data_IF_114142866625
#
_entry.id   IF_114142866625
#
_cell.length_a   1.000
_cell.length_b   1.000
_cell.length_c   1.000
_cell.angle_alpha   90.00
_cell.angle_beta   90.00
_cell.angle_gamma   90.00
#
_symmetry.space_group_name_H-M   'P 1'
#
loop_
_entity.id
_entity.type
_entity.pdbx_description
1 polymer ?
#
# COMPACT_ATOMS: atom_id res chain seq x y z
N UNK A 1 3.41 16.15 30.38
CA UNK A 1 1.77 15.55 30.38
C UNK A 1 2.22 14.10 30.12
N UNK A 2 0.76 13.53 29.81
CA UNK A 2 0.23 12.31 29.93
C UNK A 2 1.77 11.44 28.36
N UNK A 3 1.06 9.85 28.13
CA UNK A 3 2.11 9.46 26.81
C UNK A 3 0.60 9.66 25.60
N UNK A 4 0.54 9.51 25.21
CA UNK A 4 -0.23 9.37 23.67
C UNK A 4 0.65 8.15 22.29
N UNK A 5 -0.81 7.14 22.12
CA UNK A 5 -0.76 6.95 20.88
C UNK A 5 -1.30 7.23 19.66
N UNK A 6 -0.99 6.71 18.50
CA UNK A 6 -1.89 6.77 17.48
C UNK A 6 -2.52 5.57 17.13
N UNK A 7 -3.64 5.00 16.62
CA UNK A 7 -4.40 4.15 16.04
C UNK A 7 -5.19 4.20 14.74
N UNK A 8 -3.93 4.05 13.70
CA UNK A 8 -4.48 4.10 12.47
C UNK A 8 -3.67 4.05 10.94
N UNK A 9 -3.71 4.13 9.86
CA UNK A 9 -2.62 3.52 9.40
C UNK A 9 -1.29 3.72 9.33
N UNK A 10 -0.86 4.44 10.41
CA UNK A 10 0.70 4.90 10.66
C UNK A 10 0.87 5.06 12.07
N UNK A 11 2.30 5.12 12.43
CA UNK A 11 2.78 5.65 13.86
C UNK A 11 2.34 6.72 14.05
N UNK A 12 2.06 7.97 12.79
CA UNK A 12 1.67 9.59 12.41
C UNK A 12 0.80 9.69 11.87
N UNK A 13 -0.35 8.85 11.72
CA UNK A 13 -1.58 8.96 11.33
C UNK A 13 -2.76 8.04 11.97
N UNK A 14 -3.87 8.50 12.90
CA UNK A 14 -4.86 7.39 13.32
C UNK A 14 -5.34 8.51 14.64
N UNK A 15 -6.53 7.88 15.09
CA UNK A 15 -7.65 8.44 16.44
C UNK A 15 -6.07 8.47 17.45
N UNK A 16 -6.31 9.66 17.93
CA UNK A 16 -5.59 10.06 18.87
C UNK A 16 -6.00 9.38 20.42
N UNK A 17 -5.07 8.26 21.44
CA UNK A 17 -5.49 8.01 22.31
C UNK A 17 -4.16 8.60 23.60
N UNK A 18 -4.68 8.72 24.81
CA UNK A 18 -4.24 9.32 25.77
C UNK A 18 -3.80 8.01 26.95
N UNK A 19 -2.52 7.72 27.37
CA UNK A 19 -3.09 7.00 28.84
C UNK A 19 -2.90 7.47 29.76
N UNK A 20 -3.74 6.77 30.78
CA UNK A 20 -3.53 7.36 32.28
C UNK A 20 -3.94 6.34 33.40
N UNK A 21 -4.12 6.44 34.52
CA UNK A 21 -4.40 4.97 35.66
C UNK A 21 -5.46 4.00 34.94
N UNK A 22 -6.52 4.81 34.02
CA UNK A 22 -7.36 3.09 33.14
C UNK A 22 -6.85 2.99 32.17
N UNK A 23 -6.05 2.80 31.64
CA UNK A 23 -5.45 2.96 30.97
C UNK A 23 -5.19 4.03 29.21
N UNK A 24 -5.42 3.15 27.78
CA UNK A 24 -5.94 3.70 26.68
C UNK A 24 -7.34 4.76 26.90
N UNK A 25 -7.26 6.08 26.16
CA UNK A 25 -8.72 6.46 26.23
C UNK A 25 -8.41 7.24 25.47
N UNK A 26 -9.85 8.00 24.87
CA UNK A 26 -9.70 8.95 23.82
C UNK A 26 -10.27 10.31 24.09
N UNK A 27 -10.08 10.93 22.81
CA UNK A 27 -10.40 12.20 23.34
C UNK A 27 -11.34 12.70 21.81
N UNK A 28 -12.19 13.92 22.23
CA UNK A 28 -13.35 14.49 21.17
C UNK A 28 -12.64 15.23 20.18
N UNK A 29 -13.49 15.80 19.42
CA UNK A 29 -13.09 16.40 18.40
C UNK A 29 -13.96 17.69 18.19
N UNK A 30 -15.02 18.09 19.49
CA UNK A 30 -15.18 18.92 19.99
C UNK A 30 -14.67 20.04 20.21
N UNK A 31 -14.23 21.31 19.45
CA UNK A 31 -12.88 22.02 20.02
C UNK A 31 -11.75 21.96 19.47
N UNK A 32 -11.43 20.30 18.65
CA UNK A 32 -10.41 20.17 18.11
C UNK A 32 -9.49 20.66 16.66
N UNK A 33 -8.32 21.44 16.72
CA UNK A 33 -8.11 21.80 14.96
C UNK A 33 -6.55 21.71 15.29
N UNK A 34 -5.91 22.38 14.49
CA UNK A 34 -4.65 21.88 13.82
C UNK A 34 -3.13 22.40 14.64
N UNK A 35 -3.29 23.16 16.18
CA UNK A 35 -2.74 23.47 16.84
C UNK A 35 -2.68 22.75 18.20
N UNK A 36 -4.30 21.62 18.59
CA UNK A 36 -3.90 20.57 19.16
C UNK A 36 -3.33 19.54 18.36
N UNK A 37 -3.61 19.09 17.29
CA UNK A 37 -2.73 18.13 16.23
C UNK A 37 -1.55 18.53 16.26
N UNK A 38 -1.09 19.56 16.20
CA UNK A 38 0.49 20.03 16.37
C UNK A 38 0.95 19.66 17.52
N UNK A 39 0.44 19.75 18.79
CA UNK A 39 1.52 19.08 20.17
C UNK A 39 0.58 17.66 19.80
N UNK A 40 0.04 17.00 19.41
CA UNK A 40 0.42 15.39 19.11
C UNK A 40 1.18 14.97 18.50
N UNK A 41 1.48 15.46 16.91
CA UNK A 41 2.56 15.79 16.09
C UNK A 41 3.99 15.82 16.38
N UNK A 42 4.11 16.77 17.63
CA UNK A 42 5.36 17.07 18.10
C UNK A 42 5.76 16.28 19.32
N UNK A 43 4.88 16.01 20.28
CA UNK A 43 4.44 14.82 21.56
C UNK A 43 5.54 13.33 20.83
N UNK A 44 4.65 13.27 19.32
CA UNK A 44 5.02 11.49 19.09
C UNK A 44 6.24 11.55 17.84
N UNK A 45 7.00 12.67 17.88
CA UNK A 45 8.63 12.91 17.06
C UNK A 45 7.89 13.30 15.67
N UNK A 46 6.45 12.90 15.43
CA UNK A 46 6.03 12.92 13.94
C UNK A 46 5.99 13.90 13.54
N UNK A 47 6.84 15.18 13.33
CA UNK A 47 6.75 16.14 13.10
C UNK A 47 6.05 17.34 12.58
N UNK A 48 5.47 17.97 11.65
CA UNK A 48 3.80 19.25 11.58
C UNK A 48 2.60 18.37 11.34
N UNK A 49 1.82 18.74 12.25
CA UNK A 49 0.53 18.92 11.93
C UNK A 49 0.25 18.83 10.33
N UNK A 50 -0.77 17.74 9.48
CA UNK A 50 -0.79 18.40 8.10
C UNK A 50 -2.57 18.12 8.47
N UNK A 51 -3.48 17.20 9.03
CA UNK A 51 -4.51 17.37 9.51
C UNK A 51 -5.52 17.43 10.97
N UNK A 52 -6.07 18.29 11.14
CA UNK A 52 -7.26 17.40 12.67
C UNK A 52 -7.84 16.74 11.87
N UNK A 53 -7.67 15.25 12.14
CA UNK A 53 -9.09 14.21 11.64
C UNK A 53 -10.27 14.77 12.36
N UNK A 54 -11.87 14.91 12.12
CA UNK A 54 -13.06 14.40 12.99
C UNK A 54 -13.80 13.48 12.69
N UNK A 55 -14.87 13.13 13.59
CA UNK A 55 -16.10 12.24 12.95
C UNK A 55 -15.63 11.13 13.06
N UNK A 56 -14.61 10.64 14.22
CA UNK A 56 -13.69 8.89 14.20
C UNK A 56 -13.36 8.73 12.89
N UNK A 57 -13.22 9.45 11.88
CA UNK A 57 -12.41 9.16 10.39
C UNK A 57 -11.52 7.75 10.76
N UNK A 58 -10.70 7.66 11.90
CA UNK A 58 -10.06 6.27 12.03
C UNK A 58 -10.51 4.91 12.44
N UNK A 59 -11.75 5.03 12.74
CA UNK A 59 -12.66 4.12 13.22
C UNK A 59 -12.95 5.02 14.61
N UNK A 60 -13.84 4.52 15.34
CA UNK A 60 -13.70 4.47 17.04
C UNK A 60 -12.98 3.83 17.95
N UNK A 61 -12.70 4.36 19.16
CA UNK A 61 -12.35 3.92 19.97
C UNK A 61 -13.81 2.81 20.81
N UNK A 62 -12.55 1.96 22.09
CA UNK A 62 -13.35 1.23 22.76
C UNK A 62 -14.11 1.38 24.41
N UNK A 63 -13.29 2.30 24.97
CA UNK A 63 -13.05 2.64 26.23
C UNK A 63 -13.71 3.78 26.31
N UNK A 64 -13.57 4.93 26.71
CA UNK A 64 -13.99 6.47 27.10
C UNK A 64 -13.11 7.39 26.64
N UNK A 65 -14.02 8.91 26.48
CA UNK A 65 -13.43 9.87 25.93
C UNK A 65 -12.95 10.39 27.30
N UNK A 66 -11.75 10.62 27.63
CA UNK A 66 -10.74 11.54 28.27
C UNK A 66 -10.94 13.38 28.55
N UNK A 67 -10.75 14.09 27.27
CA UNK A 67 -10.70 15.31 26.84
C UNK A 67 -11.44 15.53 26.03
N UNK A 68 -11.80 16.66 26.26
CA UNK A 68 -13.15 17.74 25.63
C UNK A 68 -12.79 19.05 25.75
N UNK A 69 -13.81 19.77 24.45
CA UNK A 69 -13.08 21.28 24.30
C UNK A 69 -11.50 21.50 24.84
N UNK A 70 -10.40 20.45 23.94
CA UNK A 70 -9.45 20.58 23.83
C UNK A 70 -8.74 22.24 22.84
N UNK A 71 -7.89 22.93 23.91
CA UNK A 71 -7.54 23.93 23.09
C UNK A 71 -5.96 24.83 23.67
N UNK A 72 -5.42 24.10 22.84
CA UNK A 72 -3.78 24.43 22.40
C UNK A 72 -3.60 25.63 21.87
N UNK A 73 -2.35 26.18 22.18
CA UNK A 73 -1.58 27.34 21.57
C UNK A 73 -0.83 26.88 20.72
N UNK A 74 -0.89 25.42 20.67
CA UNK A 74 0.32 25.37 19.26
C UNK A 74 1.84 24.84 20.04
N UNK A 75 2.18 25.65 21.22
CA UNK A 75 3.40 25.68 21.77
C UNK A 75 3.52 24.13 22.98
N UNK A 76 2.27 23.85 23.53
CA UNK A 76 2.50 23.09 24.70
C UNK A 76 3.53 21.70 24.10
N UNK A 77 4.24 20.87 25.58
CA UNK A 77 4.75 19.95 25.58
C UNK A 77 4.05 18.44 25.18
N UNK A 78 3.00 18.52 25.91
CA UNK A 78 2.19 17.33 26.26
C UNK A 78 0.64 17.81 25.78
N UNK A 79 -0.33 16.78 25.04
CA UNK A 79 -1.70 17.53 25.03
C UNK A 79 -2.13 17.83 25.69
N UNK A 80 -2.00 17.03 27.27
CA UNK A 80 -2.72 17.37 28.18
C UNK A 80 -2.24 18.35 29.21
N UNK A 81 -1.25 18.98 29.08
CA UNK A 81 -0.89 20.42 29.11
C UNK A 81 -1.75 21.54 28.59
N UNK A 82 -2.78 21.86 27.37
CA UNK A 82 -3.82 22.20 26.95
C UNK A 82 -4.54 22.66 27.25
N UNK A 83 -5.44 23.75 27.36
CA UNK A 83 -6.79 24.00 27.86
C UNK A 83 -7.53 23.11 27.89
N UNK A 84 -8.76 22.41 28.66
CA UNK A 84 -9.84 21.32 27.97
C UNK A 84 -10.66 21.55 29.50
N UNK A 85 -12.05 21.22 29.09
CA UNK A 85 -12.60 20.71 30.39
C UNK A 85 -12.84 20.52 31.26
N UNK A 86 -11.65 19.80 31.51
CA UNK A 86 -11.27 18.52 32.20
C UNK A 86 -11.32 17.01 32.25
N UNK A 87 -10.60 15.90 32.92
CA UNK A 87 -10.56 14.85 32.98
C UNK A 87 -11.97 14.43 32.96
N UNK A 88 -12.12 13.52 31.74
CA UNK A 88 -13.62 12.37 31.84
C UNK A 88 -15.00 13.86 31.75
N UNK A 89 -14.50 15.36 32.07
CA UNK A 89 -15.49 16.30 31.75
C UNK A 89 -16.56 16.63 30.38
N UNK A 90 -17.01 15.67 29.75
CA UNK A 90 -17.27 15.69 28.35
C UNK A 90 -19.04 14.93 28.12
N UNK A 91 -19.07 15.08 26.69
CA UNK A 91 -20.68 15.60 26.16
C UNK A 91 -20.41 14.98 24.85
N UNK A 92 -19.56 14.34 25.00
CA UNK A 92 -19.59 13.55 23.44
C UNK A 92 -19.94 11.98 23.39
N UNK A 93 -19.56 11.34 22.10
CA UNK A 93 -20.05 10.23 21.97
C UNK A 93 -18.93 9.52 21.25
N UNK A 94 -18.04 8.14 20.78
CA UNK A 94 -17.30 7.49 19.69
C UNK A 94 -17.28 7.83 17.89
N UNK A 95 -18.68 8.60 17.89
CA UNK A 95 -18.94 9.08 16.63
C UNK A 95 -17.62 10.02 16.52
N UNK A 96 -17.57 11.17 17.49
CA UNK A 96 -16.97 12.81 17.87
C UNK A 96 -15.26 12.08 18.18
N UNK A 97 -14.25 11.14 18.09
CA UNK A 97 -13.44 10.62 18.52
C UNK A 97 -11.85 11.55 17.46
N UNK A 98 -11.64 12.17 17.65
CA UNK A 98 -10.15 12.71 17.57
C UNK A 98 -9.03 12.68 16.99
N UNK A 99 -8.65 12.55 15.72
CA UNK A 99 -7.43 12.15 14.91
C UNK A 99 -6.57 13.19 14.72
N UNK A 100 -5.71 12.75 14.21
CA UNK A 100 -4.31 13.22 13.45
C UNK A 100 -4.02 12.72 12.40
N UNK A 101 -3.45 14.12 11.30
CA UNK A 101 -1.95 12.69 10.20
C UNK A 101 -1.24 14.33 10.43
N UNK A 102 -0.36 13.59 10.45
CA UNK A 102 1.03 14.09 10.99
C UNK A 102 2.21 14.13 9.46
N UNK A 103 3.07 14.90 9.81
CA UNK A 103 4.19 14.77 7.96
C UNK A 103 4.99 13.58 8.24
N UNK A 104 5.75 13.49 9.32
CA UNK A 104 6.81 12.28 9.29
C UNK A 104 6.25 10.68 8.98
N UNK A 105 7.20 10.15 8.35
CA UNK A 105 6.77 8.41 7.88
C UNK A 105 5.09 8.57 6.76
N UNK A 106 4.97 9.43 6.50
CA UNK A 106 3.65 9.39 5.04
C UNK A 106 4.76 8.93 4.06
N UNK A 107 4.32 7.70 3.30
CA UNK A 107 4.93 7.41 2.08
C UNK A 107 4.18 7.14 0.91
N UNK A 108 4.78 7.28 -0.60
CA UNK A 108 4.04 6.62 -1.54
C UNK A 108 4.71 6.40 -2.56
N UNK A 109 4.10 6.20 -3.41
CA UNK A 109 4.92 5.07 -4.39
C UNK A 109 4.62 6.25 -5.94
N UNK A 110 5.47 6.63 -6.61
CA UNK A 110 5.27 7.63 -7.78
C UNK A 110 5.62 6.10 -9.06
N UNK A 111 4.55 5.89 -9.63
CA UNK A 111 4.78 4.91 -10.71
C UNK A 111 3.12 4.56 -11.27
N UNK A 112 2.98 3.38 -12.28
CA UNK A 112 2.11 3.09 -12.80
C UNK A 112 1.13 2.87 -12.04
N UNK A 113 0.88 2.22 -10.67
CA UNK A 113 -0.10 2.59 -9.83
C UNK A 113 -0.02 2.37 -8.26
N UNK A 114 -1.26 3.03 -7.55
CA UNK A 114 -1.02 2.82 -6.13
C UNK A 114 -0.18 1.62 -5.07
N UNK A 115 0.23 0.49 -5.86
CA UNK A 115 1.06 -0.23 -5.30
C UNK A 115 2.31 -0.38 -6.21
N UNK A 116 2.81 0.19 -6.92
CA UNK A 116 4.12 0.33 -7.78
C UNK A 116 4.52 1.68 -8.12
N UNK A 117 6.08 1.45 -7.70
CA UNK A 117 6.67 2.87 -8.05
C UNK A 117 7.64 3.01 -7.30
N UNK A 118 8.55 4.03 -7.60
CA UNK A 118 9.76 4.75 -6.86
C UNK A 118 9.14 5.00 -5.12
N UNK A 119 9.87 4.66 -4.47
CA UNK A 119 9.38 5.00 -2.91
C UNK A 119 9.98 6.62 -2.40
N UNK A 120 8.83 7.37 -2.39
CA UNK A 120 8.95 8.29 -1.98
C UNK A 120 8.47 8.46 -0.28
N UNK A 121 9.12 9.21 0.36
CA UNK A 121 8.99 9.23 2.07
C UNK A 121 8.99 11.15 1.93
N UNK A 122 7.34 11.40 2.73
CA UNK A 122 7.85 12.89 3.23
C UNK A 122 7.95 13.02 4.61
N UNK A 123 8.93 14.45 4.57
CA UNK A 123 9.73 14.91 5.31
C UNK A 123 9.54 16.53 5.42
N UNK A 124 9.77 17.55 6.54
CA UNK A 124 9.54 19.00 7.16
C UNK A 124 9.04 19.70 5.29
N UNK A 125 7.90 19.07 5.11
CA UNK A 125 7.23 20.07 3.82
C UNK A 125 7.52 19.48 2.68
N UNK A 126 8.13 18.95 2.71
CA UNK A 126 9.22 18.29 0.87
C UNK A 126 9.06 16.50 1.19
N UNK A 127 8.99 16.00 -0.40
CA UNK A 127 9.31 14.88 -0.65
C UNK A 127 10.46 14.80 -1.22
N UNK A 128 10.91 13.75 -0.54
CA UNK A 128 12.34 12.80 -0.54
C UNK A 128 12.38 11.47 -0.89
N UNK A 129 13.27 10.58 -1.80
CA UNK A 129 13.54 9.62 -2.09
C UNK A 129 14.32 8.82 -1.02
N UNK A 130 14.36 7.23 -1.56
CA UNK A 130 14.61 6.29 -0.76
C UNK A 130 16.23 5.95 -1.70
N UNK A 131 17.09 5.49 -0.95
CA UNK A 131 18.70 5.32 -1.82
C UNK A 131 18.20 4.04 -2.48
N UNK A 132 18.84 3.00 -3.10
CA UNK A 132 19.05 1.67 -3.57
C UNK A 132 20.41 0.56 -3.01
N UNK A 133 20.98 1.23 -2.55
CA UNK A 133 22.30 0.51 -1.76
C UNK A 133 22.41 -0.23 -0.74
N UNK A 134 21.11 0.17 0.21
CA UNK A 134 20.74 -1.01 0.98
C UNK A 134 19.18 -1.33 0.94
N UNK A 135 18.61 -1.05 -0.19
CA UNK A 135 17.38 -1.62 -0.54
C UNK A 135 17.47 -2.83 -0.87
N UNK A 136 16.43 -3.93 0.12
CA UNK A 136 16.42 -5.20 -0.30
C UNK A 136 14.80 -5.49 0.19
N UNK A 137 14.58 -6.76 0.05
CA UNK A 137 12.96 -7.25 0.00
C UNK A 137 12.02 -6.74 1.34
N UNK A 138 13.16 -6.94 2.60
CA UNK A 138 12.75 -6.07 4.10
C UNK A 138 11.66 -4.65 3.80
N UNK A 139 12.65 -3.53 3.41
CA UNK A 139 12.30 -2.22 3.51
C UNK A 139 11.07 -2.37 2.09
N UNK A 140 11.02 -3.51 1.15
CA UNK A 140 10.26 -3.48 -0.15
C UNK A 140 8.61 -3.74 0.62
N UNK A 141 8.98 -4.95 2.21
CA UNK A 141 8.04 -5.67 2.33
C UNK A 141 7.34 -4.91 3.25
N UNK A 142 7.89 -4.23 4.48
CA UNK A 142 7.23 -2.98 5.41
C UNK A 142 7.26 -1.99 4.42
N UNK A 143 7.24 -0.94 3.40
CA UNK A 143 6.38 -0.32 2.08
C UNK A 143 5.16 -1.09 1.91
N UNK A 144 5.04 -2.49 1.30
CA UNK A 144 3.86 -2.94 0.58
C UNK A 144 2.70 -2.81 1.90
N UNK A 145 3.73 -3.45 3.46
CA UNK A 145 2.25 -3.23 4.34
C UNK A 145 1.91 -2.52 4.94
N UNK A 146 2.68 -1.49 4.76
CA UNK A 146 2.64 -0.22 5.41
C UNK A 146 1.31 0.78 4.48
N UNK A 147 1.48 0.59 2.84
CA UNK A 147 0.52 1.11 1.89
C UNK A 147 -0.90 0.29 1.92
N UNK A 148 -0.73 -0.72 2.55
CA UNK A 148 -2.34 -2.09 2.87
C UNK A 148 -1.60 -3.31 0.98
N UNK A 149 -0.57 -2.67 0.63
CA UNK A 149 -0.27 -2.93 -0.62
C UNK A 149 -0.11 -4.71 -0.77
N UNK A 150 0.20 -5.45 0.84
CA UNK A 150 0.24 -6.44 0.27
C UNK A 150 1.84 -7.13 1.11
N UNK A 151 2.20 -7.96 0.12
CA UNK A 151 3.69 -8.07 -0.02
C UNK A 151 3.99 -7.41 -1.03
N UNK A 152 5.73 -7.22 -1.13
CA UNK A 152 6.52 -7.30 -1.72
C UNK A 152 6.38 -8.17 -2.71
N UNK A 153 6.54 -8.31 -4.31
CA UNK A 153 7.20 -8.86 -5.28
C UNK A 153 8.47 -8.79 -5.48
N UNK A 154 9.01 -7.67 -6.25
CA UNK A 154 10.32 -7.33 -6.32
C UNK A 154 10.50 -5.77 -6.55
N UNK A 155 11.85 -5.79 -6.53
CA UNK A 155 12.10 -4.35 -6.56
C UNK A 155 12.36 -4.10 -8.08
N UNK A 156 12.18 -3.04 -7.97
CA UNK A 156 12.72 -2.10 -9.66
C UNK A 156 12.56 -0.56 -9.51
N UNK A 157 13.75 -0.04 -10.87
CA UNK A 157 13.70 1.59 -10.89
C UNK A 157 12.32 1.72 -11.30
N UNK A 158 12.29 2.99 -11.03
CA UNK A 158 10.96 4.06 -11.73
C UNK A 158 11.54 5.12 -12.37
N UNK A 159 12.76 5.78 -12.30
CA UNK A 159 13.49 6.71 -13.04
C UNK A 159 13.76 7.48 -11.98
N UNK A 160 14.42 8.45 -11.89
CA UNK A 160 14.73 9.71 -10.82
C UNK A 160 13.57 10.46 -10.29
N UNK A 161 13.85 10.60 -9.10
CA UNK A 161 13.05 11.44 -8.29
C UNK A 161 13.77 12.59 -8.29
N UNK A 162 13.23 13.59 -6.98
CA UNK A 162 13.47 14.96 -6.38
C UNK A 162 13.82 14.85 -4.82
N UNK A 163 14.30 16.04 -4.70
CA UNK A 163 14.67 16.34 -2.91
C UNK A 163 15.57 15.67 -2.28
N UNK A 164 15.70 14.98 -1.12
CA UNK A 164 16.38 14.76 -0.24
C UNK A 164 16.24 12.69 -0.32
N UNK A 165 17.07 12.47 -0.53
CA UNK A 165 17.76 11.12 -0.42
C UNK A 165 18.28 10.33 0.98
N UNK A 166 17.33 9.50 1.53
CA UNK A 166 17.31 8.88 2.77
C UNK A 166 17.41 7.39 2.50
N UNK A 167 18.73 7.03 3.94
CA UNK A 167 18.96 5.59 3.43
C UNK A 167 18.31 4.57 4.62
N UNK A 168 17.91 3.77 4.34
CA UNK A 168 16.72 3.08 5.37
C UNK A 168 16.90 1.58 5.17
N UNK A 169 17.14 1.13 6.48
CA UNK A 169 17.41 -0.24 6.72
C UNK A 169 16.48 -1.53 7.95
N UNK A 170 15.58 -2.32 7.19
CA UNK A 170 14.17 -2.64 8.27
C UNK A 170 15.02 -4.46 8.33
N UNK A 171 14.84 -4.85 9.26
CA UNK A 171 14.64 -5.93 9.56
C UNK A 171 13.28 -6.85 9.10
N UNK A 172 12.74 -6.34 8.24
CA UNK A 172 11.26 -6.84 7.56
C UNK A 172 9.93 -7.32 8.34
N UNK A 173 9.95 -6.91 9.51
CA UNK A 173 9.08 -6.88 10.83
C UNK A 173 8.25 -5.76 11.18
N UNK A 174 8.92 -4.34 10.81
CA UNK A 174 8.07 -3.12 11.18
C UNK A 174 6.90 -2.77 10.65
N UNK A 175 6.39 -2.32 10.70
CA UNK A 175 4.88 -2.20 10.10
C UNK A 175 4.84 -0.39 9.60
N UNK A 176 5.88 -0.06 10.25
CA UNK A 176 5.70 1.31 9.25
C UNK A 176 7.24 1.84 8.91
N UNK A 177 7.65 2.68 7.67
CA UNK A 177 9.55 2.52 7.17
C UNK A 177 9.87 3.24 8.08
N UNK A 178 9.36 4.27 8.92
CA UNK A 178 9.36 5.08 9.95
C UNK A 178 9.98 4.60 11.53
N UNK A 179 9.83 3.23 11.49
CA UNK A 179 10.38 2.30 12.69
C UNK A 179 11.75 1.39 12.25
N UNK A 180 12.12 1.03 10.89
CA UNK A 180 13.62 0.97 10.37
C UNK A 180 14.33 1.84 10.90
N UNK A 181 15.79 0.88 11.27
CA UNK A 181 16.86 2.22 10.91
C UNK A 181 17.22 2.88 9.54
N UNK A 182 17.43 4.75 10.21
CA UNK A 182 18.11 5.33 8.82
C UNK A 182 19.26 5.85 9.28
N UNK A 183 20.06 6.38 8.37
CA UNK A 183 20.89 7.12 8.62
C UNK A 183 20.85 8.69 8.58
N UNK A 184 19.25 8.88 7.88
CA UNK A 184 18.99 10.54 7.88
C UNK A 184 18.67 11.06 6.28
N UNK A 185 17.78 11.85 6.24
CA UNK A 185 17.59 12.64 5.11
C UNK A 185 18.96 13.14 4.54
N UNK A 186 19.81 12.70 3.47
CA UNK A 186 21.06 13.78 3.01
C UNK A 186 22.03 12.18 2.75
N UNK A 187 21.76 11.59 2.30
CA UNK A 187 22.94 10.10 2.49
C UNK A 187 23.92 10.68 1.03
N UNK A 188 24.95 10.82 1.62
CA UNK A 188 26.02 11.26 0.72
C UNK A 188 26.55 10.14 -0.15
N UNK A 189 26.18 9.25 -0.48
CA UNK A 189 26.61 8.08 -1.14
C UNK A 189 25.87 7.51 -1.69
N UNK A 190 24.56 8.41 -2.69
CA UNK A 190 23.27 8.29 -3.00
C UNK A 190 23.28 9.43 -4.04
N UNK A 191 22.67 9.03 -5.23
CA UNK A 191 21.98 10.53 -6.33
C UNK A 191 20.75 9.31 -7.07
N UNK A 192 19.78 10.76 -7.67
CA UNK A 192 18.03 9.98 -7.51
C UNK A 192 18.51 9.15 -8.91
N UNK A 193 19.62 8.79 -9.78
CA UNK A 193 19.65 7.63 -10.36
C UNK A 193 20.05 5.90 -9.50
N UNK A 194 20.14 6.25 -8.23
CA UNK A 194 20.10 5.27 -7.50
C UNK A 194 18.52 5.45 -6.39
N UNK A 195 17.06 6.05 -7.15
CA UNK A 195 15.95 6.14 -6.45
C UNK A 195 15.52 4.51 -6.44
N UNK A 196 15.49 4.07 -4.68
CA UNK A 196 14.60 2.70 -5.09
C UNK A 196 13.13 2.82 -4.72
N UNK A 197 12.87 1.25 -5.46
CA UNK A 197 11.11 1.19 -6.23
C UNK A 197 10.91 -0.11 -5.82
N UNK A 198 9.55 -0.30 -5.92
CA UNK A 198 8.77 -1.77 -5.25
C UNK A 198 7.88 -2.13 -6.69
N UNK A 199 7.77 -3.34 -5.83
CA UNK A 199 6.49 -4.01 -7.36
C UNK A 199 5.87 -4.60 -6.08
N UNK A 200 4.81 -4.45 -5.48
CA UNK A 200 3.57 -4.85 -4.51
C UNK A 200 2.87 -6.10 -5.00
N UNK A 201 2.14 -7.07 -3.89
CA UNK A 201 0.94 -7.83 -4.61
C UNK A 201 -0.39 -7.55 -4.83
N UNK A 202 -0.56 -6.04 -4.33
CA UNK A 202 -1.61 -5.29 -4.28
C UNK A 202 -2.50 -5.82 -2.96
N UNK A 203 -3.64 -5.28 -2.57
CA UNK A 203 -5.41 -5.39 -1.82
C UNK A 203 -5.94 -5.33 -3.23
N UNK A 204 -5.67 -5.53 -4.55
CA UNK A 204 -6.62 -5.56 -5.39
C UNK A 204 -6.62 -6.29 -6.70
N UNK A 205 -7.10 -7.62 -6.88
CA UNK A 205 -6.22 -8.58 -8.12
C UNK A 205 -6.77 -8.47 -9.33
N UNK A 206 -6.17 -7.08 -9.66
CA UNK A 206 -6.66 -6.73 -11.12
C UNK A 206 -5.75 -7.49 -11.98
N UNK A 207 -6.08 -8.50 -11.98
CA UNK A 207 -4.99 -9.47 -13.05
C UNK A 207 -6.37 -11.09 -13.13
N UNK A 208 -7.65 -10.34 -13.07
CA UNK A 208 -8.06 -11.26 -13.20
C UNK A 208 -9.10 -11.75 -14.54
N UNK A 209 -8.27 -13.44 -14.62
CA UNK A 209 -8.26 -13.59 -15.80
C UNK A 209 -10.13 -14.24 -15.76
N UNK A 210 -10.72 -14.09 -16.75
CA UNK A 210 -11.77 -14.46 -17.54
C UNK A 210 -11.59 -15.66 -18.47
N UNK A 211 -12.76 -16.41 -18.13
CA UNK A 211 -12.77 -17.80 -19.74
C UNK A 211 -14.11 -17.31 -19.95
N UNK A 212 -14.28 -16.93 -21.00
CA UNK A 212 -16.15 -16.58 -21.37
C UNK A 212 -16.22 -17.77 -21.74
N UNK A 213 -17.75 -18.21 -21.65
CA UNK A 213 -18.32 -19.13 -21.26
C UNK A 213 -19.21 -19.65 -22.84
N UNK A 214 -18.20 -19.19 -23.70
CA UNK A 214 -18.27 -19.64 -25.85
C UNK A 214 -17.49 -20.85 -25.69
N UNK A 215 -16.60 -21.22 -25.16
CA UNK A 215 -16.21 -22.95 -25.03
C UNK A 215 -17.12 -24.26 -25.13
N UNK A 216 -16.66 -25.21 -25.18
CA UNK A 216 -17.10 -26.23 -25.24
C UNK A 216 -17.44 -26.56 -23.60
N UNK A 217 -16.79 -26.08 -22.48
CA UNK A 217 -17.52 -26.03 -20.59
C UNK A 217 -16.72 -25.50 -20.34
N UNK A 218 -17.59 -25.03 -19.20
CA UNK A 218 -17.11 -24.01 -18.06
C UNK A 218 -15.86 -23.88 -17.89
N UNK A 219 -14.51 -24.66 -17.98
CA UNK A 219 -13.41 -24.78 -18.05
C UNK A 219 -12.69 -23.94 -19.63
N UNK A 220 -13.50 -23.96 -20.45
CA UNK A 220 -13.07 -23.56 -21.81
C UNK A 220 -13.45 -22.21 -22.36
N UNK A 221 -12.66 -21.30 -22.95
CA UNK A 221 -12.86 -20.19 -23.96
C UNK A 221 -11.67 -19.22 -24.18
N UNK A 222 -12.14 -18.02 -24.58
CA UNK A 222 -11.36 -16.91 -24.71
C UNK A 222 -10.60 -16.57 -23.09
N UNK A 223 -9.28 -16.23 -23.14
CA UNK A 223 -8.36 -15.28 -22.02
C UNK A 223 -8.78 -14.56 -22.30
N UNK A 224 -9.28 -13.54 -21.15
CA UNK A 224 -9.68 -12.15 -20.33
C UNK A 224 -9.18 -11.27 -19.70
N UNK A 225 -8.38 -10.76 -19.54
CA UNK A 225 -7.31 -9.74 -18.59
C UNK A 225 -8.47 -8.41 -17.96
N UNK A 226 -8.90 -8.16 -17.03
CA UNK A 226 -9.29 -6.72 -16.65
C UNK A 226 -8.32 -6.05 -16.35
N UNK A 227 -8.09 -4.77 -17.59
CA UNK A 227 -7.49 -4.18 -16.88
C UNK A 227 -7.98 -2.70 -17.33
N UNK A 228 -7.19 -1.46 -16.57
CA UNK A 228 -7.61 -0.09 -16.68
C UNK A 228 -8.86 0.20 -16.94
N UNK A 229 -9.93 -0.58 -15.92
CA UNK A 229 -11.33 -0.37 -16.13
C UNK A 229 -12.16 -0.76 -17.42
N UNK A 230 -11.41 -1.82 -17.69
CA UNK A 230 -12.48 -2.51 -18.86
C UNK A 230 -11.81 -3.79 -19.13
N UNK A 231 -12.70 -5.08 -19.87
CA UNK A 231 -11.91 -6.38 -20.20
C UNK A 231 -10.95 -6.02 -21.35
N UNK A 232 -9.79 -6.49 -21.58
CA UNK A 232 -9.14 -6.81 -22.78
C UNK A 232 -9.25 -8.14 -22.72
N UNK A 233 -8.55 -8.46 -24.36
CA UNK A 233 -8.15 -10.01 -24.56
C UNK A 233 -6.53 -10.01 -24.37
N UNK A 234 -6.29 -11.36 -24.35
CA UNK A 234 -4.83 -11.91 -24.51
C UNK A 234 -4.97 -11.84 -25.88
N UNK A 235 -3.72 -11.50 -27.04
CA UNK A 235 -3.28 -11.24 -28.01
C UNK A 235 -2.95 -12.49 -29.00
N UNK A 236 -2.94 -12.90 -29.86
CA UNK A 236 -2.44 -13.75 -30.97
C UNK A 236 -1.00 -13.58 -31.65
N UNK A 237 0.61 -13.93 -31.09
CA UNK A 237 1.44 -13.58 -32.18
C UNK A 237 2.95 -14.49 -31.01
N UNK A 238 2.66 -15.61 -30.89
CA UNK A 238 3.45 -16.30 -29.96
C UNK A 238 3.60 -17.37 -28.43
N UNK A 239 2.87 -17.77 -28.30
CA UNK A 239 2.87 -19.09 -26.73
C UNK A 239 2.77 -20.35 -27.08
N UNK A 240 2.35 -21.03 -26.28
CA UNK A 240 2.60 -22.30 -26.10
C UNK A 240 1.62 -23.35 -24.96
N UNK A 241 1.85 -23.97 -24.59
CA UNK A 241 0.78 -25.23 -23.62
C UNK A 241 1.67 -24.36 -21.95
N UNK A 242 2.81 -24.21 -21.72
CA UNK A 242 3.20 -23.31 -20.79
C UNK A 242 2.76 -22.07 -20.41
N UNK A 243 2.14 -21.25 -21.66
CA UNK A 243 1.26 -20.19 -20.82
C UNK A 243 0.00 -20.73 -20.63
N UNK A 244 -0.86 -21.63 -20.80
CA UNK A 244 -2.16 -22.28 -20.44
C UNK A 244 -2.02 -23.07 -19.50
N UNK A 245 -0.78 -23.77 -19.20
CA UNK A 245 -0.68 -24.21 -17.99
C UNK A 245 -0.59 -23.09 -16.75
N UNK A 246 -0.10 -22.00 -17.01
CA UNK A 246 0.42 -20.80 -15.73
C UNK A 246 -1.15 -20.04 -16.18
N UNK A 247 -2.11 -20.05 -16.74
CA UNK A 247 -3.50 -19.36 -17.09
C UNK A 247 -4.23 -20.27 -15.99
N UNK A 248 -4.57 -21.76 -16.44
CA UNK A 248 -4.81 -22.74 -15.70
C UNK A 248 -4.35 -22.84 -13.86
N UNK A 249 -3.63 -22.67 -14.05
CA UNK A 249 -2.78 -22.80 -12.37
C UNK A 249 -3.25 -21.43 -11.47
N UNK A 250 -3.62 -20.24 -12.29
CA UNK A 250 -3.83 -19.28 -11.98
C UNK A 250 -5.64 -18.95 -11.67
N UNK A 251 -6.36 -20.49 -12.56
CA UNK A 251 -7.31 -20.12 -12.25
C UNK A 251 -8.15 -21.54 -10.96
N UNK A 252 -7.04 -22.21 -10.65
CA UNK A 252 -7.19 -22.77 -9.52
C UNK A 252 -7.09 -24.49 -9.89
N UNK A 253 -6.88 -24.36 -11.06
CA UNK A 253 -7.00 -26.27 -11.98
C UNK A 253 -5.31 -26.76 -12.09
N UNK A 254 -5.79 -27.96 -12.11
CA UNK A 254 -4.42 -28.57 -11.88
C UNK A 254 -3.44 -28.68 -13.26
N UNK A 255 -4.15 -29.04 -14.57
CA UNK A 255 -3.28 -29.43 -15.52
C UNK A 255 -4.18 -28.04 -16.96
N UNK A 256 -3.66 -28.07 -17.87
CA UNK A 256 -3.66 -27.61 -18.82
C UNK A 256 -3.07 -28.91 -19.94
N UNK A 257 -4.72 -29.03 -21.15
CA UNK A 257 -4.38 -30.17 -21.95
C UNK A 257 -4.98 -29.48 -23.35
N UNK A 258 -4.52 -30.24 -24.84
CA UNK A 258 -4.98 -29.60 -25.91
C UNK A 258 -5.99 -29.81 -26.38
N UNK A 259 -6.48 -28.52 -27.11
CA UNK A 259 -5.74 -27.91 -28.16
C UNK A 259 -5.62 -26.31 -28.70
N UNK A 260 -4.29 -25.74 -28.53
CA UNK A 260 -4.46 -24.41 -28.74
C UNK A 260 -4.91 -23.94 -30.32
N UNK A 261 -5.56 -22.60 -30.52
CA UNK A 261 -5.40 -21.97 -31.73
C UNK A 261 -4.80 -20.76 -30.79
N UNK A 262 -4.02 -19.94 -31.95
CA UNK A 262 -2.73 -20.07 -31.01
C UNK A 262 -2.26 -18.26 -30.72
N UNK A 263 -1.20 -18.22 -30.10
CA UNK A 263 -0.56 -17.42 -28.93
C UNK A 263 -1.20 -16.46 -28.16
N UNK A 264 -0.67 -15.24 -27.65
CA UNK A 264 0.32 -14.01 -27.34
C UNK A 264 0.90 -14.27 -26.17
N UNK A 265 1.92 -15.21 -25.28
CA UNK A 265 2.42 -14.71 -24.18
C UNK A 265 4.09 -16.23 -24.20
N UNK A 266 5.00 -15.31 -23.96
CA UNK A 266 5.93 -16.38 -23.45
C UNK A 266 6.32 -16.98 -22.14
N UNK A 267 5.54 -17.92 -21.88
CA UNK A 267 6.11 -18.34 -20.25
C UNK A 267 6.98 -19.58 -19.98
N UNK A 268 7.80 -20.30 -19.31
CA UNK A 268 8.17 -21.51 -19.37
C UNK A 268 7.71 -22.31 -18.54
N UNK A 269 6.63 -22.05 -18.11
CA UNK A 269 5.89 -23.43 -17.00
C UNK A 269 6.16 -23.25 -15.86
N UNK A 270 6.87 -22.62 -15.33
CA UNK A 270 7.78 -22.82 -14.10
C UNK A 270 7.11 -21.14 -13.34
N UNK A 271 6.39 -20.62 -14.09
CA UNK A 271 5.90 -19.16 -13.56
C UNK A 271 4.76 -19.65 -12.73
N UNK A 272 4.17 -18.80 -11.97
CA UNK A 272 3.32 -18.64 -11.10
C UNK A 272 2.25 -17.94 -11.49
N UNK A 273 2.33 -16.79 -12.09
CA UNK A 273 1.33 -15.89 -12.91
C UNK A 273 1.63 -15.47 -14.35
N UNK A 274 0.71 -15.05 -14.97
CA UNK A 274 0.36 -15.11 -16.08
C UNK A 274 1.66 -13.48 -16.66
N UNK A 275 1.40 -12.79 -15.85
CA UNK A 275 1.89 -11.52 -15.95
C UNK A 275 3.32 -11.76 -15.75
N UNK A 276 4.23 -12.60 -14.77
CA UNK A 276 5.44 -13.08 -15.26
C UNK A 276 6.07 -13.51 -16.34
N UNK A 277 5.25 -13.88 -16.92
CA UNK A 277 6.03 -14.29 -18.52
C UNK A 277 6.53 -13.29 -19.36
N UNK A 278 7.18 -13.52 -20.70
CA UNK A 278 7.56 -12.46 -21.64
C UNK A 278 6.36 -12.52 -22.50
N UNK A 279 6.39 -10.80 -22.95
CA UNK A 279 5.59 -10.25 -24.18
C UNK A 279 5.76 -8.84 -24.14
N UNK A 280 5.28 -8.45 -25.74
CA UNK A 280 5.50 -7.57 -26.19
C UNK A 280 5.62 -5.75 -25.90
N UNK A 281 4.15 -5.83 -24.87
CA UNK A 281 4.12 -4.86 -23.79
C UNK A 281 2.03 -4.78 -23.75
N UNK A 282 1.99 -4.22 -22.13
CA UNK A 282 0.20 -3.80 -22.82
C UNK A 282 -0.48 -2.72 -23.35
N UNK A 283 -1.40 -3.23 -23.81
CA UNK A 283 -1.87 -2.71 -25.43
C UNK A 283 -0.86 -2.06 -26.34
N UNK A 284 0.17 -3.16 -26.53
CA UNK A 284 1.11 -2.72 -27.59
C UNK A 284 1.48 -4.04 -28.51
N UNK A 285 0.29 -3.89 -29.22
CA UNK A 285 -0.28 -5.26 -30.79
C UNK A 285 -0.33 -4.84 -31.69
N UNK A 286 -0.62 -5.53 -32.98
CA UNK A 286 -1.44 -5.56 -34.27
C UNK A 286 -2.27 -6.76 -34.32
N UNK A 287 -2.52 -6.97 -33.03
CA UNK A 287 -3.66 -8.25 -32.94
C UNK A 287 -5.25 -7.41 -33.37
N UNK A 288 -6.04 -8.56 -33.82
CA UNK A 288 -7.34 -8.38 -34.11
C UNK A 288 -8.48 -9.29 -33.19
N UNK A 289 -9.77 -9.23 -33.04
CA UNK A 289 -10.42 -9.76 -32.51
C UNK A 289 -10.78 -11.20 -33.04
N UNK A 290 -9.95 -11.85 -33.94
CA UNK A 290 -9.66 -12.87 -34.64
C UNK A 290 -8.70 -13.58 -34.20
N UNK A 291 -7.71 -13.05 -32.99
CA UNK A 291 -6.52 -13.21 -32.61
C UNK A 291 -6.60 -12.98 -31.27
N UNK A 292 -7.66 -13.89 -30.48
CA UNK A 292 -7.71 -13.79 -28.92
C UNK A 292 -7.67 -15.04 -28.45
N UNK A 293 -6.71 -15.27 -27.52
CA UNK A 293 -6.27 -16.29 -27.34
C UNK A 293 -6.97 -17.16 -26.12
N UNK A 294 -6.89 -18.56 -26.48
CA UNK A 294 -8.02 -19.56 -25.57
C UNK A 294 -7.48 -20.37 -24.88
N UNK A 295 -7.92 -20.69 -23.73
CA UNK A 295 -7.38 -22.11 -23.00
C UNK A 295 -8.25 -23.07 -22.69
N UNK A 296 -8.20 -24.16 -22.31
CA UNK A 296 -8.86 -25.22 -22.04
C UNK A 296 -8.28 -25.73 -20.23
N UNK A 297 -8.81 -25.67 -19.21
CA UNK A 297 -8.26 -26.21 -18.04
C UNK A 297 -8.78 -27.68 -17.45
N UNK A 298 -8.18 -28.55 -17.25
CA UNK A 298 -8.66 -29.74 -16.38
C UNK A 298 -8.49 -29.86 -15.22
N UNK A 299 -9.22 -30.41 -14.02
CA UNK A 299 -8.81 -30.91 -12.63
C UNK A 299 -8.69 -32.36 -13.57
N UNK A 300 -7.60 -32.75 -12.19
CA UNK A 300 -7.26 -34.09 -12.17
C UNK A 300 -8.26 -35.33 -11.58
N UNK A 301 -8.95 -36.04 -12.76
CA UNK A 301 -9.16 -37.18 -13.12
C UNK A 301 -8.42 -38.06 -12.45
N UNK A 302 -8.16 -38.50 -11.11
CA UNK A 302 -7.22 -39.74 -10.83
C UNK A 302 -7.70 -40.87 -11.32
N UNK A 303 -6.62 -41.67 -11.42
CA UNK A 303 -7.20 -43.51 -12.22
C UNK A 303 -6.78 -44.10 -11.06
#
# INVERSE_FOLDING_TARGET
GYPVRLIGPSRCAGRVEVYNSNGWQTVCDDGWDLNDAQVVCRQLGCGTALAATHSAYFGKGPDKILLDDVGCTGSETYLTDCSHRGYWVQNCTHNQDAGVICSAGLIRLTGPNRCSGRVEIYNNGSWGTVCNNSWNINEARVVCRQLGCGTSLSIHHFGEGFGQINEVTCTGSERHLSECSHSGFGAQHCNHSQDAGVICSGKNPFLVLGVEDTGPSRCAGRVEVYYSNGWQTVCDGGWDLNDAQVVCRQLGYSTGTDKIVFDDVGCTGSETHLIQCSKRGYLSHDCTHNQDAGVICSDIDIP
#
